data_IF_503905094177
#
_entry.id   IF_503905094177
#
_cell.length_a   1.000
_cell.length_b   1.000
_cell.length_c   1.000
_cell.angle_alpha   90.00
_cell.angle_beta   90.00
_cell.angle_gamma   90.00
#
_symmetry.space_group_name_H-M   'P 1'
#
loop_
_entity.id
_entity.type
_entity.pdbx_description
1 polymer ?
#
# COMPACT_ATOMS: atom_id res chain seq x y z
N UNK A 1 -17.19 -12.76 22.65
CA UNK A 1 -17.00 -12.87 21.22
C UNK A 1 -17.10 -13.74 20.38
N UNK A 2 -17.93 -13.99 19.62
CA UNK A 2 -18.61 -15.00 19.06
C UNK A 2 -17.72 -15.55 17.46
N UNK A 3 -17.70 -16.67 17.57
CA UNK A 3 -16.69 -17.35 16.82
C UNK A 3 -17.11 -17.00 15.25
N UNK A 4 -17.84 -16.86 15.35
CA UNK A 4 -18.70 -16.77 13.73
C UNK A 4 -18.33 -15.05 13.42
N UNK A 5 -18.50 -14.12 14.20
CA UNK A 5 -17.67 -12.89 14.02
C UNK A 5 -16.61 -12.64 13.66
N UNK A 6 -15.45 -13.20 14.27
CA UNK A 6 -14.22 -13.68 14.45
C UNK A 6 -13.75 -14.52 12.57
N UNK A 7 -14.47 -15.24 12.55
CA UNK A 7 -14.52 -15.64 11.13
C UNK A 7 -15.03 -14.66 10.12
N UNK A 8 -15.94 -13.79 10.25
CA UNK A 8 -16.90 -13.35 9.15
C UNK A 8 -15.52 -11.99 9.30
N UNK A 9 -14.85 -11.67 9.87
CA UNK A 9 -13.90 -10.38 9.99
C UNK A 9 -12.53 -10.80 9.20
N UNK A 10 -12.38 -12.18 9.39
CA UNK A 10 -10.90 -12.65 8.69
C UNK A 10 -11.59 -12.91 7.18
N UNK A 11 -12.55 -13.36 6.90
CA UNK A 11 -12.99 -13.54 5.54
C UNK A 11 -13.12 -12.00 4.54
N UNK A 12 -13.47 -11.01 5.54
CA UNK A 12 -13.79 -9.91 4.95
C UNK A 12 -12.53 -9.17 4.57
N UNK A 13 -11.58 -9.13 5.60
CA UNK A 13 -9.89 -8.95 5.25
C UNK A 13 -9.67 -9.65 4.24
N UNK A 14 -9.63 -10.98 3.78
CA UNK A 14 -8.97 -11.72 2.81
C UNK A 14 -9.24 -11.30 1.79
N UNK A 15 -10.59 -10.92 1.11
CA UNK A 15 -11.75 -10.27 -0.13
C UNK A 15 -11.03 -8.95 -0.70
N UNK A 16 -11.14 -8.05 0.65
CA UNK A 16 -10.40 -6.68 0.85
C UNK A 16 -8.73 -6.76 0.21
N UNK A 17 -8.22 -7.61 1.39
CA UNK A 17 -6.32 -7.84 0.63
C UNK A 17 -6.56 -8.00 -0.72
N UNK A 18 -7.40 -9.08 -1.75
CA UNK A 18 -7.35 -9.34 -2.45
C UNK A 18 -7.83 -8.50 -3.74
N UNK A 19 -8.83 -7.57 -3.46
CA UNK A 19 -9.04 -6.89 -4.28
C UNK A 19 -7.96 -5.49 -4.57
N UNK A 20 -7.28 -5.39 -3.20
CA UNK A 20 -6.78 -4.15 -3.47
C UNK A 20 -5.46 -4.52 -3.59
N UNK A 21 -5.00 -5.37 -3.49
CA UNK A 21 -3.61 -5.93 -4.46
C UNK A 21 -3.64 -6.17 -5.71
N UNK A 22 -5.08 -6.15 -6.53
CA UNK A 22 -4.98 -6.03 -7.74
C UNK A 22 -5.18 -4.57 -8.24
N UNK A 23 -5.81 -3.81 -7.68
CA UNK A 23 -5.61 -2.22 -7.89
C UNK A 23 -4.51 -1.85 -7.40
N UNK A 24 -4.30 -2.04 -6.49
CA UNK A 24 -3.04 -1.05 -6.76
C UNK A 24 -1.77 -1.83 -7.18
N UNK A 25 -1.90 -2.86 -7.89
CA UNK A 25 -0.94 -3.99 -8.54
C UNK A 25 -1.18 -3.14 -9.80
N UNK A 26 -2.00 -3.09 -10.51
CA UNK A 26 -2.45 -2.65 -11.84
C UNK A 26 -2.02 -0.44 -11.63
N UNK A 27 -2.87 -0.36 -10.79
CA UNK A 27 -2.71 1.51 -10.56
C UNK A 27 -1.16 1.55 -10.53
N UNK A 28 -0.06 1.35 -9.96
CA UNK A 28 1.61 0.98 -9.94
C UNK A 28 2.06 1.04 -10.93
N UNK A 29 1.46 -0.09 -11.79
CA UNK A 29 2.34 -0.37 -12.89
C UNK A 29 1.72 0.47 -14.24
N UNK A 30 0.99 1.30 -13.81
CA UNK A 30 0.39 2.19 -14.83
C UNK A 30 1.72 3.21 -14.57
N UNK A 31 1.37 3.95 -13.44
CA UNK A 31 2.28 4.70 -12.87
C UNK A 31 3.68 4.15 -13.18
N UNK A 32 4.11 3.49 -13.04
CA UNK A 32 5.85 3.20 -13.42
C UNK A 32 5.96 3.37 -14.88
N UNK A 33 4.70 3.14 -15.71
CA UNK A 33 4.94 3.09 -17.67
C UNK A 33 4.81 4.78 -17.41
N UNK A 34 4.47 5.73 -16.84
CA UNK A 34 4.02 6.77 -16.90
C UNK A 34 5.54 7.83 -16.63
N UNK A 35 6.10 6.95 -15.26
CA UNK A 35 7.20 7.79 -14.52
C UNK A 35 8.46 7.45 -15.92
N UNK A 36 8.30 6.11 -16.33
CA UNK A 36 9.66 5.49 -16.75
C UNK A 36 9.65 6.52 -18.50
N UNK A 37 8.38 6.86 -19.01
CA UNK A 37 8.13 7.48 -20.29
C UNK A 37 8.82 8.84 -20.45
N UNK A 38 8.95 9.84 -18.89
CA UNK A 38 8.81 10.83 -18.92
C UNK A 38 10.20 11.39 -18.28
N UNK A 39 11.20 10.16 -18.09
CA UNK A 39 13.06 10.29 -18.36
C UNK A 39 13.58 11.01 -16.76
N UNK A 40 12.80 11.11 -15.79
CA UNK A 40 13.39 11.92 -14.57
C UNK A 40 13.14 11.59 -13.75
N UNK A 41 12.40 10.38 -13.40
CA UNK A 41 11.96 9.32 -11.90
C UNK A 41 12.35 7.51 -12.21
N UNK A 42 13.37 7.33 -12.32
CA UNK A 42 13.96 6.33 -12.42
C UNK A 42 14.00 5.16 -11.03
N UNK A 43 13.81 5.86 -10.37
CA UNK A 43 14.26 5.07 -9.06
C UNK A 43 12.32 5.12 -8.31
N UNK A 44 11.60 5.57 -8.61
CA UNK A 44 10.17 6.22 -8.29
C UNK A 44 9.64 5.27 -9.14
N UNK A 45 9.76 4.98 -10.47
CA UNK A 45 9.55 3.83 -11.67
C UNK A 45 9.64 2.39 -11.33
N UNK A 46 11.27 1.63 -10.76
CA UNK A 46 11.41 1.10 -10.58
C UNK A 46 10.81 0.75 -8.85
N UNK A 47 10.29 1.10 -7.99
CA UNK A 47 9.75 0.89 -6.80
C UNK A 47 8.52 0.78 -7.24
N UNK A 48 7.81 1.13 -8.04
CA UNK A 48 6.70 1.40 -8.11
C UNK A 48 6.50 -0.23 -9.27
N UNK A 49 7.29 -0.66 -9.79
CA UNK A 49 7.35 -1.80 -10.62
C UNK A 49 7.67 -2.99 -9.51
N UNK A 50 8.26 -3.12 -8.59
CA UNK A 50 8.63 -3.88 -7.72
C UNK A 50 7.28 -3.90 -6.69
N UNK A 51 6.68 -3.39 -6.86
CA UNK A 51 5.29 -2.85 -5.56
C UNK A 51 4.01 -3.86 -6.61
N UNK A 52 4.20 -3.33 -7.69
CA UNK A 52 3.40 -3.97 -8.84
C UNK A 52 3.51 -5.51 -8.60
N UNK A 53 4.67 -6.23 -8.99
CA UNK A 53 5.46 -7.26 -9.12
C UNK A 53 4.71 -7.94 -7.73
N UNK A 54 5.17 -7.74 -6.50
CA UNK A 54 4.75 -7.70 -5.38
C UNK A 54 3.61 -8.14 -5.17
N UNK A 55 2.31 -7.58 -5.25
CA UNK A 55 1.02 -7.02 -5.31
C UNK A 55 0.48 -8.24 -6.19
N UNK A 56 0.93 -8.65 -7.60
CA UNK A 56 -0.01 -9.26 -7.93
C UNK A 56 0.95 -10.94 -8.04
N UNK A 57 2.12 -11.06 -7.07
CA UNK A 57 2.22 -12.31 -6.41
C UNK A 57 1.49 -12.61 -5.43
N UNK A 58 1.39 -11.59 -4.25
CA UNK A 58 -0.48 -11.75 -3.02
C UNK A 58 -1.55 -12.33 -3.74
N UNK A 59 -1.88 -11.29 -4.71
CA UNK A 59 -2.93 -11.42 -5.24
C UNK A 59 -3.11 -12.97 -5.85
N UNK A 60 -2.37 -13.57 -6.52
CA UNK A 60 -2.31 -15.08 -7.31
C UNK A 60 -2.29 -16.21 -5.58
N UNK A 61 -1.44 -15.75 -5.10
CA UNK A 61 -1.37 -16.39 -3.29
C UNK A 61 -2.58 -16.71 -3.15
N UNK A 62 -2.95 -15.47 -3.09
CA UNK A 62 -4.53 -15.34 -2.46
C UNK A 62 -5.79 -16.02 -2.84
N UNK A 63 -5.77 -15.92 -4.52
CA UNK A 63 -6.33 -17.03 -5.45
C UNK A 63 -6.74 -17.98 -5.48
N UNK A 64 -5.06 -19.12 -4.73
CA UNK A 64 -5.07 -19.79 -4.44
C UNK A 64 -5.25 -20.35 -2.88
N UNK A 65 -5.79 -19.54 -2.49
CA UNK A 65 -6.66 -19.67 -1.24
C UNK A 65 -5.20 -19.93 -0.05
N UNK A 66 -4.04 -19.39 -0.56
CA UNK A 66 -3.06 -19.23 0.31
C UNK A 66 -2.51 -18.22 1.31
N UNK A 67 -3.66 -18.10 2.25
CA UNK A 67 -3.24 -16.98 3.24
C UNK A 67 -2.92 -17.02 4.45
N UNK A 68 -1.57 -16.17 4.52
CA UNK A 68 -0.44 -15.87 5.39
C UNK A 68 -1.04 -14.11 6.18
N UNK A 69 -0.40 -14.36 7.45
CA UNK A 69 -1.00 -13.13 7.80
C UNK A 69 -0.01 -12.00 7.37
N UNK A 70 0.99 -12.28 7.12
CA UNK A 70 2.16 -10.93 6.95
C UNK A 70 1.68 -10.81 5.17
N UNK A 71 1.18 -11.31 4.71
CA UNK A 71 0.78 -10.43 3.64
C UNK A 71 0.46 -8.96 3.83
N UNK A 72 -0.51 -9.07 4.44
CA UNK A 72 -1.18 -7.15 4.46
C UNK A 72 -0.53 -6.17 5.21
N UNK A 73 0.57 -6.70 5.97
CA UNK A 73 1.98 -6.28 6.93
C UNK A 73 2.75 -5.87 5.41
N UNK A 74 2.91 -6.89 4.68
CA UNK A 74 4.31 -6.33 3.58
C UNK A 74 3.34 -5.69 2.80
N UNK A 75 2.37 -4.95 2.14
CA UNK A 75 1.57 -4.67 1.18
C UNK A 75 1.44 -3.11 2.08
N UNK A 76 1.14 -3.39 3.16
CA UNK A 76 1.17 -1.51 4.11
C UNK A 76 2.48 -1.21 3.94
N UNK A 77 3.28 -2.05 4.44
CA UNK A 77 4.84 -1.30 4.42
C UNK A 77 5.41 -0.75 3.29
N UNK A 78 5.03 -1.50 2.39
CA UNK A 78 5.75 -1.40 0.84
C UNK A 78 4.84 -0.17 0.37
N UNK A 79 4.05 -0.63 0.33
CA UNK A 79 3.19 1.10 0.06
C UNK A 79 3.35 2.18 0.46
N UNK A 80 3.79 2.30 1.79
CA UNK A 80 4.04 3.67 2.82
C UNK A 80 5.51 4.22 2.26
N UNK A 81 6.30 2.63 1.87
CA UNK A 81 7.69 3.14 1.44
C UNK A 81 7.73 4.09 0.08
N UNK A 82 7.04 3.45 -1.12
CA UNK A 82 6.86 3.73 -1.98
C UNK A 82 6.13 5.33 -1.92
N UNK A 83 4.90 5.99 -1.01
CA UNK A 83 4.62 7.40 -1.17
C UNK A 83 5.56 7.67 -0.53
N UNK A 84 6.44 7.57 0.70
CA UNK A 84 6.94 8.71 1.50
C UNK A 84 8.40 8.87 0.16
N UNK A 85 9.05 7.66 -0.42
CA UNK A 85 9.95 7.69 -1.44
C UNK A 85 9.45 8.56 -2.47
N UNK A 86 8.44 8.67 -2.62
CA UNK A 86 7.73 9.51 -4.32
C UNK A 86 7.61 10.83 -3.77
N UNK A 87 7.06 11.22 -2.31
CA UNK A 87 6.92 12.53 -2.07
C UNK A 87 8.25 13.12 -1.70
N UNK A 88 9.37 12.14 -1.07
CA UNK A 88 10.32 12.87 -1.27
C UNK A 88 11.04 13.34 -2.35
N UNK A 89 10.86 12.99 -3.48
CA UNK A 89 11.66 13.29 -4.67
C UNK A 89 11.18 14.01 -5.57
N UNK A 90 9.56 14.29 -5.48
CA UNK A 90 8.67 15.10 -6.18
C UNK A 90 7.69 15.30 -5.22
N UNK A 91 7.75 16.37 -4.13
CA UNK A 91 6.53 16.50 -3.17
C UNK A 91 5.59 16.72 -3.46
N UNK A 92 5.21 18.11 -4.49
CA UNK A 92 4.10 18.56 -4.63
C UNK A 92 3.87 18.23 -6.33
N UNK A 93 4.48 17.61 -7.44
CA UNK A 93 4.44 17.90 -9.04
C UNK A 93 3.52 16.07 -9.25
N UNK A 94 3.73 14.83 -8.32
CA UNK A 94 3.45 13.30 -8.48
C UNK A 94 1.90 13.24 -8.02
N UNK A 95 1.04 14.08 -6.69
CA UNK A 95 0.14 14.17 -6.29
C UNK A 95 0.01 12.35 -5.10
N UNK A 96 1.32 11.55 -5.08
CA UNK A 96 1.47 11.05 -4.33
C UNK A 96 1.05 11.30 -2.72
N UNK A 97 1.59 12.78 -2.16
CA UNK A 97 1.60 13.03 -0.82
C UNK A 97 -0.61 12.83 -0.61
N UNK A 98 -1.26 13.03 -1.52
CA UNK A 98 -2.75 13.03 -1.33
C UNK A 98 -3.48 11.51 -0.94
N UNK A 99 -2.39 10.41 -1.27
CA UNK A 99 -2.84 8.82 -0.76
C UNK A 99 -2.64 8.80 0.40
N UNK A 100 -1.48 9.51 1.30
CA UNK A 100 -1.24 9.51 2.57
C UNK A 100 -2.82 9.98 3.60
N UNK A 101 -3.42 10.20 3.19
CA UNK A 101 -4.77 10.93 3.61
C UNK A 101 -5.62 9.25 3.69
N UNK A 102 -5.56 8.61 2.65
CA UNK A 102 -6.46 7.48 1.93
C UNK A 102 -5.81 5.83 2.75
N UNK A 103 -5.05 5.80 3.15
CA UNK A 103 -3.99 5.55 3.81
C UNK A 103 -4.27 4.43 5.01
N UNK A 104 -4.57 5.92 6.40
CA UNK A 104 -5.19 5.25 7.49
C UNK A 104 -6.88 4.55 7.10
N UNK A 105 -7.10 4.84 6.60
CA UNK A 105 -8.35 3.65 6.13
C UNK A 105 -7.78 2.24 6.23
N UNK A 106 -7.18 2.32 5.09
CA UNK A 106 -6.75 1.16 4.60
C UNK A 106 -5.83 0.46 5.85
N UNK A 107 -4.98 0.94 6.01
CA UNK A 107 -4.32 0.29 7.21
C UNK A 107 -5.13 -0.46 8.37
N UNK A 108 -6.14 0.38 8.90
CA UNK A 108 -7.12 0.10 9.30
C UNK A 108 -8.06 -1.00 9.32
N UNK A 109 -8.52 -0.83 8.14
CA UNK A 109 -8.91 -2.47 7.61
C UNK A 109 -8.50 -3.34 7.62
N UNK A 110 -7.19 -3.47 6.93
CA UNK A 110 -6.05 -4.60 6.86
C UNK A 110 -5.49 -5.11 8.03
N UNK A 111 -5.06 -4.28 8.85
CA UNK A 111 -4.36 -4.36 9.72
C UNK A 111 -4.94 -4.42 11.46
N UNK A 112 -6.43 -4.06 11.56
CA UNK A 112 -7.09 -3.99 12.50
C UNK A 112 -6.69 -2.80 13.43
N UNK A 113 -7.19 -2.26 14.35
CA UNK A 113 -7.11 -1.07 15.21
C UNK A 113 -5.53 -0.42 15.78
N UNK A 114 -5.04 -1.85 16.47
CA UNK A 114 -3.70 -1.35 17.12
C UNK A 114 -2.66 -0.54 16.08
N UNK A 115 -2.29 -2.28 14.92
CA UNK A 115 -1.01 -2.08 14.25
C UNK A 115 -1.54 -0.73 12.78
N UNK A 116 -3.16 -0.48 12.67
CA UNK A 116 -3.48 0.64 11.54
C UNK A 116 -3.09 1.60 12.11
N UNK A 117 -3.58 1.81 13.66
CA UNK A 117 -3.20 3.13 14.07
C UNK A 117 -2.11 3.89 14.36
N UNK A 118 -1.27 2.63 14.52
CA UNK A 118 0.69 2.78 14.77
C UNK A 118 1.14 3.32 13.27
N UNK A 119 0.56 2.37 12.03
CA UNK A 119 1.42 2.69 11.20
C UNK A 119 0.71 4.27 10.44
N UNK A 120 -0.55 3.88 10.99
CA UNK A 120 -1.05 5.55 10.30
C UNK A 120 -0.30 6.84 10.73
N UNK A 121 0.02 6.71 11.84
CA UNK A 121 -0.03 7.51 12.95
C UNK A 121 2.03 8.02 12.22
N UNK A 122 2.58 7.25 12.56
CA UNK A 122 4.22 7.01 11.72
C UNK A 122 4.19 7.34 10.50
N UNK A 123 3.26 7.13 9.27
CA UNK A 123 2.87 7.69 8.35
C UNK A 123 3.11 9.05 8.06
N UNK A 124 1.82 9.97 8.77
CA UNK A 124 1.36 11.57 8.56
C UNK A 124 2.71 12.12 9.17
N UNK A 125 3.36 11.10 10.63
CA UNK A 125 4.25 12.37 11.12
C UNK A 125 5.94 12.11 9.86
N UNK A 126 5.94 11.45 9.40
CA UNK A 126 7.18 11.01 8.44
C UNK A 126 6.78 12.00 7.14
N UNK A 127 5.15 11.49 6.52
CA UNK A 127 5.18 13.03 5.29
C UNK A 127 4.95 14.52 5.90
N UNK A 128 4.49 14.57 6.93
CA UNK A 128 4.74 16.45 7.64
C UNK A 128 6.33 16.74 7.90
N UNK A 129 6.63 16.07 8.23
CA UNK A 129 8.29 15.93 8.05
C UNK A 129 9.25 15.97 6.72
N UNK A 130 8.94 15.49 5.67
CA UNK A 130 8.79 15.93 4.21
C UNK A 130 8.54 17.20 3.43
N UNK A 131 7.39 17.42 4.36
CA UNK A 131 6.88 18.28 3.19
C UNK A 131 7.11 19.72 3.99
N UNK A 132 7.85 19.78 5.20
CA UNK A 132 8.36 20.87 5.93
C UNK A 132 10.00 21.11 5.62
N UNK A 133 10.28 20.53 4.86
CA UNK A 133 12.28 19.92 4.71
C UNK A 133 12.27 20.48 3.35
#
# INVERSE_FOLDING_TARGET
>A
MDIAALNSTKILRKHVLKWMCLFFGLLSFIFAVFNLSKNHFYIVAGLEVCFSALCFYIFIQLVKNKQRNWYAITVCMTVTLVILCGTFLAPLKNGLFLWAFSLPILYYLLLGRKYGIMLSATLLVMQSSVLLY
#
